data_IF_800270522897
#
_entry.id   IF_800270522897
#
_cell.length_a   1.000
_cell.length_b   1.000
_cell.length_c   1.000
_cell.angle_alpha   90.00
_cell.angle_beta   90.00
_cell.angle_gamma   90.00
#
_symmetry.space_group_name_H-M   'P 1'
#
loop_
_entity.id
_entity.type
_entity.pdbx_description
1 polymer ?
#
# COMPACT_ATOMS: atom_id res chain seq x y z
N UNK A 1 17.55 -1.80 3.76
CA UNK A 1 16.72 -1.09 5.09
C UNK A 1 15.28 -1.41 5.69
N UNK A 2 14.87 -1.69 6.84
CA UNK A 2 13.68 -1.42 7.14
C UNK A 2 13.20 -0.25 8.03
N UNK A 3 12.88 0.66 7.49
CA UNK A 3 12.88 1.89 8.33
C UNK A 3 11.97 1.91 9.38
N UNK A 4 10.81 1.55 9.83
CA UNK A 4 10.45 1.06 11.50
C UNK A 4 11.32 0.47 12.58
N UNK A 5 11.95 -0.45 12.37
CA UNK A 5 13.20 -0.86 13.15
C UNK A 5 14.09 0.15 13.54
N UNK A 6 14.32 1.06 12.48
CA UNK A 6 15.41 2.39 13.05
C UNK A 6 14.64 3.51 13.96
N UNK A 7 13.08 3.64 13.02
CA UNK A 7 12.47 4.82 13.99
C UNK A 7 11.98 4.48 15.18
N UNK A 8 11.89 2.83 16.01
CA UNK A 8 11.68 2.54 16.92
C UNK A 8 13.22 2.56 17.81
N UNK A 9 13.86 2.47 17.30
CA UNK A 9 15.05 2.96 18.10
C UNK A 9 15.65 4.10 18.58
N UNK A 10 14.71 5.18 18.03
CA UNK A 10 15.28 6.55 17.39
C UNK A 10 14.34 7.54 18.50
N UNK A 11 15.32 8.04 19.91
CA UNK A 11 13.91 8.57 20.80
C UNK A 11 13.69 9.99 20.29
N UNK A 12 14.65 10.98 19.57
CA UNK A 12 14.43 12.30 18.74
C UNK A 12 14.13 12.12 17.26
N UNK A 13 12.88 11.82 16.41
CA UNK A 13 12.86 11.57 15.22
C UNK A 13 13.29 12.48 14.29
N UNK A 14 13.63 13.91 14.85
CA UNK A 14 14.71 14.60 13.90
C UNK A 14 16.22 14.26 13.49
N UNK A 15 16.87 13.09 14.58
CA UNK A 15 17.49 12.78 13.97
C UNK A 15 17.73 11.19 13.19
N UNK A 16 16.56 11.03 13.19
CA UNK A 16 16.13 9.42 12.22
C UNK A 16 16.85 9.19 11.17
N UNK A 17 17.30 10.05 10.40
CA UNK A 17 18.34 10.27 8.81
C UNK A 17 20.13 10.11 9.22
N UNK A 18 20.42 11.07 10.45
CA UNK A 18 21.61 10.80 10.92
C UNK A 18 21.65 9.49 12.08
N UNK A 19 21.02 8.88 12.75
CA UNK A 19 20.85 7.64 12.93
C UNK A 19 21.16 6.40 12.25
N UNK A 20 20.35 6.42 11.39
CA UNK A 20 20.50 5.27 9.81
C UNK A 20 21.96 5.64 9.49
N UNK A 21 22.41 6.49 9.06
CA UNK A 21 23.73 6.69 8.51
C UNK A 21 24.85 6.87 8.93
N UNK A 22 24.76 6.43 10.42
CA UNK A 22 25.37 5.99 11.29
C UNK A 22 25.89 4.62 11.43
N UNK A 23 24.38 4.04 11.72
CA UNK A 23 24.70 2.69 11.53
C UNK A 23 24.96 2.37 10.35
N UNK A 24 24.51 2.58 8.78
CA UNK A 24 25.06 2.07 7.46
C UNK A 24 26.62 2.46 7.85
N UNK A 25 27.06 3.30 7.79
CA UNK A 25 28.63 3.69 7.66
C UNK A 25 29.20 2.49 8.94
N UNK A 26 28.77 2.42 9.89
CA UNK A 26 29.43 0.93 11.05
C UNK A 26 29.09 -0.15 10.21
N UNK A 27 28.17 -0.66 9.30
CA UNK A 27 27.79 -1.89 9.09
C UNK A 27 29.01 -1.99 7.70
N UNK A 28 29.03 -0.87 6.84
CA UNK A 28 29.78 -0.88 5.68
C UNK A 28 31.56 -0.77 5.97
N UNK A 29 31.42 -0.10 7.07
CA UNK A 29 33.50 -0.34 7.47
C UNK A 29 33.90 -1.37 8.14
N UNK A 30 32.70 -2.18 8.74
CA UNK A 30 33.23 -3.80 9.53
C UNK A 30 33.17 -4.28 8.42
N UNK A 31 32.14 -4.59 7.16
CA UNK A 31 32.35 -4.99 6.08
C UNK A 31 33.96 -4.88 4.91
N UNK A 32 33.82 -4.06 4.48
CA UNK A 32 34.32 -3.24 3.66
C UNK A 32 35.91 -3.26 4.70
N UNK A 33 36.61 -4.40 5.66
CA UNK A 33 37.75 -3.68 6.48
C UNK A 33 39.08 -3.41 5.39
N UNK A 34 39.84 -4.59 4.51
CA UNK A 34 40.52 -4.14 4.02
C UNK A 34 40.82 -3.23 2.92
N UNK A 35 39.42 -2.38 2.79
CA UNK A 35 39.64 -1.06 1.76
C UNK A 35 40.12 0.41 2.14
N UNK A 36 40.42 0.13 3.64
CA UNK A 36 41.28 1.63 4.24
C UNK A 36 40.41 2.91 4.52
N UNK A 37 39.32 2.51 4.75
CA UNK A 37 38.34 3.39 4.91
C UNK A 37 38.19 4.21 5.93
N UNK A 38 38.46 5.67 6.19
CA UNK A 38 39.25 6.68 6.89
C UNK A 38 37.68 6.40 8.05
N UNK A 39 37.93 6.37 9.52
CA UNK A 39 37.17 6.11 10.86
C UNK A 39 36.21 7.37 10.81
N UNK A 40 36.38 8.65 10.32
CA UNK A 40 35.83 9.70 10.43
C UNK A 40 34.72 10.13 9.00
N UNK A 41 35.06 9.20 7.89
CA UNK A 41 34.15 9.38 6.64
C UNK A 41 32.50 9.21 6.98
N UNK A 42 32.05 9.73 6.41
CA UNK A 42 30.10 9.72 6.22
C UNK A 42 30.22 9.06 5.19
N UNK A 43 28.47 8.47 5.53
CA UNK A 43 27.75 7.21 4.37
C UNK A 43 28.76 7.80 3.05
N UNK A 44 28.49 8.64 2.45
CA UNK A 44 28.79 9.47 0.93
C UNK A 44 29.90 9.02 0.78
N UNK A 45 31.13 9.60 1.50
CA UNK A 45 32.46 9.20 1.81
C UNK A 45 32.81 8.00 1.67
N UNK A 46 31.85 6.72 2.07
CA UNK A 46 32.17 5.45 2.28
C UNK A 46 32.16 4.81 0.92
N UNK A 47 30.59 5.29 0.65
CA UNK A 47 30.37 4.90 -0.51
C UNK A 47 31.28 4.96 -1.63
N UNK A 48 31.39 5.97 -1.78
CA UNK A 48 32.27 6.56 -3.14
C UNK A 48 33.67 6.23 -2.69
N UNK A 49 34.69 5.44 -1.64
CA UNK A 49 35.84 5.06 -1.42
C UNK A 49 35.83 3.56 -1.90
N UNK A 50 34.80 3.08 -1.56
CA UNK A 50 34.25 1.47 -1.72
C UNK A 50 33.89 1.08 -3.31
N UNK A 51 33.00 2.04 -3.65
CA UNK A 51 33.12 2.05 -5.04
C UNK A 51 34.43 2.22 -6.09
N UNK A 52 35.07 3.19 -5.78
CA UNK A 52 36.23 3.67 -6.56
C UNK A 52 37.69 2.75 -6.17
N UNK A 53 37.44 1.47 -5.04
CA UNK A 53 38.40 0.64 -4.52
C UNK A 53 38.28 -0.04 -5.79
N UNK A 54 40.16 -0.41 -6.27
CA UNK A 54 39.82 -1.64 -7.44
C UNK A 54 39.49 -3.08 -7.34
N UNK A 55 38.77 -3.47 -5.85
CA UNK A 55 38.41 -4.68 -5.45
C UNK A 55 37.01 -4.47 -5.93
N UNK A 56 36.18 -3.76 -6.25
CA UNK A 56 35.17 -3.26 -6.47
C UNK A 56 35.07 -2.78 -7.54
N UNK A 57 35.90 -2.19 -8.20
CA UNK A 57 35.65 -1.46 -9.45
C UNK A 57 34.30 -2.01 -10.49
N UNK A 58 33.57 -1.77 -11.40
CA UNK A 58 32.29 -1.61 -11.89
C UNK A 58 31.25 -2.18 -11.06
N UNK A 59 31.66 -2.21 -9.87
CA UNK A 59 30.34 -2.19 -8.81
C UNK A 59 29.48 -1.29 -8.74
N UNK A 60 28.82 -1.26 -7.73
CA UNK A 60 27.74 -0.21 -6.94
C UNK A 60 27.03 -0.83 -6.31
N UNK A 61 26.50 0.42 -5.12
CA UNK A 61 25.46 0.37 -4.32
C UNK A 61 24.09 -0.24 -4.98
N UNK A 62 23.07 -1.38 -4.18
CA UNK A 62 21.97 -0.94 -4.93
C UNK A 62 21.05 -0.98 -3.08
N UNK A 63 20.53 -0.03 -2.89
CA UNK A 63 19.70 0.15 -1.95
C UNK A 63 18.22 0.02 -1.81
N UNK A 64 17.51 -1.48 -0.99
CA UNK A 64 16.67 -1.27 -0.69
C UNK A 64 15.92 -0.75 0.52
N UNK A 65 14.55 -0.18 0.34
CA UNK A 65 14.25 0.59 1.53
C UNK A 65 13.03 -0.13 1.55
N UNK A 66 12.55 -0.40 2.66
CA UNK A 66 11.20 -1.33 3.56
C UNK A 66 10.33 -0.09 4.20
N UNK A 67 9.34 0.21 3.64
CA UNK A 67 8.24 0.94 4.67
C UNK A 67 8.78 2.11 4.76
N UNK A 68 9.48 3.25 3.99
CA UNK A 68 10.04 4.15 3.46
C UNK A 68 9.19 5.56 4.37
N UNK A 69 8.09 5.10 3.78
CA UNK A 69 6.99 6.25 4.71
C UNK A 69 6.35 6.28 5.87
N UNK A 70 6.77 5.31 6.91
CA UNK A 70 6.40 4.91 8.29
C UNK A 70 6.85 6.12 9.07
N UNK A 71 7.57 7.19 8.64
CA UNK A 71 7.31 8.00 9.68
C UNK A 71 6.19 9.15 9.47
N UNK A 72 5.80 8.99 7.80
CA UNK A 72 4.49 10.09 7.97
C UNK A 72 3.20 9.35 8.34
N UNK A 73 3.45 8.50 8.06
CA UNK A 73 1.88 7.48 9.64
C UNK A 73 2.23 7.48 10.31
N UNK A 74 3.25 6.83 11.30
CA UNK A 74 3.51 7.23 12.59
C UNK A 74 3.57 8.20 13.46
N UNK A 75 4.11 9.36 12.73
CA UNK A 75 4.99 11.14 13.55
C UNK A 75 3.92 12.01 12.57
N UNK A 76 2.77 11.81 12.17
CA UNK A 76 1.60 12.89 11.13
C UNK A 76 2.31 14.36 11.35
N UNK A 77 1.93 14.50 12.84
CA UNK A 77 2.31 15.88 13.63
C UNK A 77 3.81 16.50 13.60
N UNK A 78 4.94 15.41 13.63
CA UNK A 78 5.92 15.71 13.30
C UNK A 78 6.45 16.65 11.83
N UNK A 79 6.12 17.32 11.29
CA UNK A 79 6.73 17.85 10.33
C UNK A 79 7.92 18.22 9.64
N UNK A 80 8.65 18.61 10.86
CA UNK A 80 10.06 19.16 11.31
C UNK A 80 10.75 17.60 11.18
N UNK A 81 10.43 16.49 11.89
CA UNK A 81 10.87 15.28 11.60
C UNK A 81 10.89 14.86 10.08
N UNK A 82 9.99 15.04 9.55
CA UNK A 82 9.30 14.08 8.20
C UNK A 82 10.55 15.17 7.33
N UNK A 83 10.50 16.23 7.06
CA UNK A 83 11.45 17.25 6.17
C UNK A 83 12.86 16.86 6.24
N UNK A 84 13.42 16.56 7.94
CA UNK A 84 14.87 16.25 8.03
C UNK A 84 15.16 14.93 7.52
N UNK A 85 13.90 13.88 7.86
CA UNK A 85 14.21 12.20 6.46
C UNK A 85 14.08 12.67 5.17
N UNK A 86 13.17 13.64 4.55
CA UNK A 86 13.33 13.32 3.22
C UNK A 86 14.65 14.21 2.73
N UNK A 87 15.21 15.04 3.63
CA UNK A 87 16.28 15.45 3.09
C UNK A 87 17.28 14.77 3.13
N UNK A 88 17.58 13.87 4.46
CA UNK A 88 18.36 12.84 4.31
C UNK A 88 17.90 11.87 3.07
N UNK A 89 17.28 11.16 2.79
CA UNK A 89 16.89 10.22 1.87
C UNK A 89 17.72 11.15 0.55
N UNK A 90 17.57 12.34 0.26
CA UNK A 90 17.73 13.50 -0.90
C UNK A 90 19.37 12.96 -1.02
N UNK A 91 20.08 13.23 0.24
CA UNK A 91 21.56 14.11 0.54
C UNK A 91 21.95 12.68 0.06
N UNK A 92 21.75 11.28 -0.03
CA UNK A 92 22.42 10.28 -0.13
C UNK A 92 21.94 9.84 -2.09
N UNK A 93 20.94 9.72 -1.92
CA UNK A 93 20.55 9.41 -3.42
C UNK A 93 20.63 10.13 -4.25
N UNK A 94 20.28 11.58 -4.43
CA UNK A 94 20.52 12.67 -5.15
C UNK A 94 22.10 12.90 -6.26
N UNK A 95 22.00 12.85 -7.06
CA UNK A 95 23.12 12.89 -8.44
C UNK A 95 24.27 11.84 -7.39
N UNK A 96 24.38 10.66 -7.32
CA UNK A 96 25.21 9.99 -6.52
C UNK A 96 25.51 8.88 -7.45
N UNK A 97 26.20 8.58 -8.48
CA UNK A 97 26.92 7.68 -9.11
C UNK A 97 27.25 6.77 -8.75
N UNK A 98 27.52 6.55 -7.49
CA UNK A 98 28.05 5.37 -7.23
C UNK A 98 27.30 4.14 -6.78
N UNK A 99 25.95 5.04 -6.55
CA UNK A 99 24.22 4.30 -6.65
C UNK A 99 23.92 3.81 -7.91
N UNK A 100 23.64 2.43 -8.02
CA UNK A 100 23.23 1.91 -9.50
C UNK A 100 21.86 1.92 -9.30
N UNK A 101 21.12 1.24 -8.47
CA UNK A 101 19.71 1.71 -8.02
C UNK A 101 19.40 1.55 -6.58
N UNK A 102 18.06 2.39 -6.36
CA UNK A 102 17.22 2.06 -5.34
C UNK A 102 16.06 1.40 -5.18
N UNK A 103 15.45 0.73 -4.40
CA UNK A 103 14.08 0.40 -4.66
C UNK A 103 13.64 0.86 -3.10
N UNK A 104 12.57 1.54 -3.10
CA UNK A 104 11.63 1.93 -1.82
C UNK A 104 10.49 1.34 -2.25
N UNK A 105 9.73 0.52 -0.95
CA UNK A 105 8.66 0.16 -0.68
C UNK A 105 7.64 1.15 0.42
N UNK A 106 6.73 1.06 0.19
CA UNK A 106 5.58 1.97 1.20
C UNK A 106 4.38 2.12 0.89
N UNK A 107 3.02 2.22 1.95
CA UNK A 107 2.02 2.58 1.59
C UNK A 107 1.57 3.64 0.54
N UNK A 108 2.16 4.91 1.41
CA UNK A 108 1.68 6.00 1.02
C UNK A 108 2.65 6.62 -0.25
N UNK A 109 2.45 6.90 -1.08
CA UNK A 109 3.12 7.46 -2.27
C UNK A 109 4.09 8.83 -1.80
N UNK A 110 5.04 9.19 -2.73
CA UNK A 110 5.88 10.22 -2.42
C UNK A 110 5.39 11.42 -2.09
N UNK A 111 4.83 11.95 -0.86
CA UNK A 111 4.21 13.65 -0.92
C UNK A 111 5.08 14.37 -1.69
N UNK A 112 4.50 15.25 -2.37
CA UNK A 112 4.43 16.28 -3.13
C UNK A 112 4.27 17.66 -2.18
N UNK A 113 5.16 17.92 -1.57
CA UNK A 113 5.47 19.23 -0.86
C UNK A 113 5.77 20.17 -1.42
N UNK A 114 4.80 21.36 -1.97
CA UNK A 114 5.06 22.52 -2.59
C UNK A 114 5.97 22.16 -3.83
N UNK A 115 6.25 23.57 -4.74
CA UNK A 115 6.35 23.34 -5.67
C UNK A 115 7.89 22.33 -6.63
N UNK A 116 7.92 22.09 -5.25
CA UNK A 116 9.44 21.12 -5.37
C UNK A 116 9.12 19.62 -4.27
N UNK A 117 9.14 18.71 -5.11
CA UNK A 117 8.67 17.44 -4.55
C UNK A 117 10.53 16.74 -4.08
N UNK A 118 10.84 16.57 -2.53
CA UNK A 118 12.02 16.47 -2.11
C UNK A 118 12.76 15.07 -2.52
N UNK A 119 12.14 14.14 -3.49
CA UNK A 119 11.90 13.27 -3.94
C UNK A 119 12.15 12.92 -5.20
N UNK A 120 12.34 13.76 -6.43
CA UNK A 120 11.94 13.72 -7.55
C UNK A 120 12.67 12.77 -8.33
N UNK A 121 13.20 11.82 -8.03
CA UNK A 121 14.84 11.22 -8.45
C UNK A 121 14.25 10.07 -8.44
N UNK A 122 12.90 9.43 -8.23
CA UNK A 122 12.28 8.44 -8.13
C UNK A 122 11.35 7.79 -9.23
N UNK A 123 10.89 7.46 -9.98
CA UNK A 123 9.78 6.97 -10.59
C UNK A 123 8.80 6.66 -9.43
N UNK A 124 7.50 6.56 -9.61
CA UNK A 124 6.50 6.22 -8.59
C UNK A 124 5.40 5.33 -8.86
N UNK A 125 5.47 3.95 -8.54
CA UNK A 125 4.79 3.50 -8.93
C UNK A 125 3.41 3.06 -7.99
N UNK A 126 2.36 3.01 -8.06
CA UNK A 126 1.08 3.13 -6.79
C UNK A 126 -0.15 2.35 -6.83
N UNK A 127 -1.26 2.72 -6.15
CA UNK A 127 -2.16 1.49 -6.49
C UNK A 127 -2.89 1.98 -7.17
N UNK A 128 -3.11 3.37 -7.77
CA UNK A 128 -3.46 3.97 -8.89
C UNK A 128 -2.97 4.18 -10.53
N UNK A 129 -2.09 3.76 -10.37
CA UNK A 129 -0.74 3.56 -11.80
C UNK A 129 0.34 2.64 -11.36
N UNK A 130 0.11 1.46 -11.21
CA UNK A 130 0.81 0.35 -11.03
C UNK A 130 1.79 0.30 -11.62
N UNK A 131 1.72 0.51 -13.03
CA UNK A 131 2.58 0.47 -14.81
C UNK A 131 3.26 -1.13 -14.45
N UNK A 132 4.04 -0.88 -14.94
CA UNK A 132 5.46 -2.22 -15.32
C UNK A 132 5.11 -3.48 -14.16
N UNK A 133 5.15 -2.65 -12.60
CA UNK A 133 4.99 -3.85 -11.54
C UNK A 133 3.75 -3.89 -10.86
N UNK A 134 2.66 -3.71 -11.63
CA UNK A 134 1.29 -4.29 -11.14
C UNK A 134 1.38 -6.12 -10.91
N UNK A 135 1.64 -6.23 -11.99
CA UNK A 135 2.17 -7.80 -11.81
C UNK A 135 2.47 -8.84 -10.58
N UNK A 136 3.41 -7.77 -10.16
CA UNK A 136 4.56 -8.17 -8.58
C UNK A 136 3.98 -7.65 -7.25
N UNK A 137 2.85 -6.93 -7.21
CA UNK A 137 2.23 -6.29 -6.11
C UNK A 137 1.84 -7.16 -5.42
N UNK A 138 1.38 -8.44 -5.55
CA UNK A 138 0.44 -9.82 -5.45
C UNK A 138 0.44 -10.83 -6.43
N UNK A 139 -0.02 -12.36 -6.41
CA UNK A 139 -0.23 -12.95 -6.25
C UNK A 139 -1.48 -12.48 -8.13
N UNK A 140 -1.15 -13.54 -9.15
CA UNK A 140 -1.68 -12.87 -10.54
C UNK A 140 -2.86 -14.31 -10.39
N UNK A 141 -3.83 -14.18 -10.92
CA UNK A 141 -4.83 -15.10 -11.58
C UNK A 141 -4.54 -16.58 -11.38
N UNK A 142 -3.69 -16.61 -12.47
CA UNK A 142 -3.07 -17.89 -13.21
C UNK A 142 -1.86 -18.30 -12.01
N UNK A 143 -1.56 -17.50 -11.15
CA UNK A 143 -0.54 -18.21 -10.01
C UNK A 143 -1.50 -18.53 -8.75
N UNK A 144 -2.42 -17.93 -8.31
CA UNK A 144 -3.23 -18.57 -7.59
C UNK A 144 -4.32 -19.71 -7.86
N UNK A 145 -4.57 -19.46 -9.55
CA UNK A 145 -5.28 -20.75 -10.28
C UNK A 145 -4.56 -22.40 -9.98
N UNK A 146 -3.11 -21.89 -10.28
CA UNK A 146 -2.23 -22.78 -9.68
C UNK A 146 -1.74 -23.87 -8.66
N UNK A 147 -1.93 -22.80 -7.83
CA UNK A 147 -1.99 -22.78 -6.08
C UNK A 147 -3.07 -23.42 -5.46
N UNK A 148 -4.23 -23.16 -6.45
CA UNK A 148 -5.64 -23.91 -5.91
C UNK A 148 -6.04 -25.26 -6.30
N UNK A 149 -5.28 -25.52 -7.51
CA UNK A 149 -4.99 -26.96 -8.03
C UNK A 149 -3.91 -27.78 -7.09
N UNK A 150 -2.97 -27.29 -7.13
CA UNK A 150 -1.80 -27.72 -6.15
C UNK A 150 -2.07 -28.38 -4.87
N UNK A 151 -3.09 -27.33 -4.26
CA UNK A 151 -3.76 -27.90 -2.91
C UNK A 151 -4.81 -28.01 -2.76
N UNK A 152 -5.60 -28.63 -3.45
CA UNK A 152 -7.22 -29.02 -3.65
C UNK A 152 -7.94 -27.94 -3.07
N UNK A 153 -7.73 -26.94 -3.11
CA UNK A 153 -8.81 -26.28 -2.72
C UNK A 153 -9.75 -24.95 -4.18
N UNK A 154 -10.78 -24.62 -4.03
CA UNK A 154 -12.05 -24.13 -4.60
C UNK A 154 -11.24 -22.99 -5.37
N UNK A 155 -10.98 -22.68 -6.38
CA UNK A 155 -10.42 -21.64 -7.40
C UNK A 155 -11.82 -20.38 -7.44
N UNK A 156 -13.33 -21.25 -7.39
CA UNK A 156 -14.04 -19.90 -7.55
C UNK A 156 -14.40 -19.56 -5.92
N UNK A 157 -14.64 -19.92 -5.67
CA UNK A 157 -14.32 -19.56 -3.68
C UNK A 157 -13.16 -18.32 -3.47
N UNK A 158 -12.71 -19.29 -3.79
CA UNK A 158 -10.67 -18.05 -4.22
C UNK A 158 -10.79 -17.02 -4.81
N UNK A 159 -11.98 -16.79 -5.81
CA UNK A 159 -12.10 -15.50 -6.42
C UNK A 159 -13.10 -14.69 -5.79
N UNK A 160 -14.18 -15.23 -5.31
CA UNK A 160 -15.07 -14.79 -4.42
C UNK A 160 -14.62 -14.07 -3.68
N UNK A 161 -13.56 -14.60 -2.74
CA UNK A 161 -13.39 -13.59 -1.69
C UNK A 161 -12.19 -12.62 -1.60
N UNK A 162 -11.60 -12.75 -2.27
CA UNK A 162 -10.06 -12.23 -2.27
C UNK A 162 -9.67 -11.96 -3.88
N UNK A 163 -10.38 -11.73 -5.25
CA UNK A 163 -10.31 -11.64 -6.28
C UNK A 163 -10.56 -9.81 -6.36
N UNK A 164 -10.84 -8.99 -7.43
CA UNK A 164 -11.19 -7.61 -7.77
C UNK A 164 -10.25 -6.21 -7.46
N UNK A 165 -8.35 -6.69 -7.79
CA UNK A 165 -8.12 -5.34 -8.07
C UNK A 165 -7.85 -5.58 -9.28
N UNK A 166 -8.39 -5.16 -9.65
CA UNK A 166 -7.84 -5.25 -11.88
C UNK A 166 -6.77 -4.12 -12.31
N UNK A 167 -5.72 -4.47 -13.12
CA UNK A 167 -4.85 -3.92 -13.42
C UNK A 167 -5.01 -3.72 -14.76
N UNK A 168 -5.03 -3.18 -15.74
CA UNK A 168 -4.77 -3.09 -17.13
C UNK A 168 -6.10 -3.60 -17.42
N UNK A 169 -7.27 -3.71 -17.29
CA UNK A 169 -8.37 -4.49 -18.42
C UNK A 169 -8.48 -5.87 -17.60
N UNK A 170 -7.19 -6.43 -17.42
CA UNK A 170 -7.01 -8.02 -17.61
C UNK A 170 -6.19 -8.58 -16.72
N UNK A 171 -5.14 -7.80 -15.89
CA UNK A 171 -4.34 -8.42 -14.69
C UNK A 171 -5.21 -8.44 -13.20
N UNK A 172 -5.50 -9.25 -12.75
CA UNK A 172 -6.36 -9.87 -11.96
C UNK A 172 -5.05 -9.69 -10.93
N UNK A 173 -5.23 -9.15 -9.61
CA UNK A 173 -4.08 -8.91 -8.43
C UNK A 173 -4.82 -9.60 -7.35
N UNK A 174 -4.53 -10.64 -6.45
CA UNK A 174 -4.93 -10.93 -5.30
C UNK A 174 -4.09 -10.69 -3.94
N UNK A 175 -4.46 -10.31 -2.94
CA UNK A 175 -3.71 -10.48 -1.64
C UNK A 175 -2.82 -11.83 -1.48
N UNK A 176 -1.82 -11.74 -1.26
CA UNK A 176 -0.57 -12.73 -0.81
C UNK A 176 -1.11 -13.37 0.41
N UNK A 177 -0.79 -12.56 1.54
CA UNK A 177 -2.02 -13.14 2.51
C UNK A 177 -2.94 -14.00 2.60
N UNK A 178 -3.92 -13.48 2.27
CA UNK A 178 -5.28 -14.01 2.29
C UNK A 178 -5.16 -14.85 1.17
N UNK A 179 -4.80 -15.32 0.49
CA UNK A 179 -4.87 -16.59 -0.35
C UNK A 179 -3.63 -17.16 0.95
N UNK A 180 -2.59 -17.45 0.83
CA UNK A 180 -1.67 -18.13 1.34
C UNK A 180 -2.44 -18.85 2.73
N UNK A 181 -3.41 -17.91 3.62
CA UNK A 181 -4.03 -18.15 4.84
C UNK A 181 -5.17 -19.14 4.73
N UNK A 182 -5.51 -18.87 3.82
CA UNK A 182 -6.86 -19.60 3.07
C UNK A 182 -6.65 -21.00 2.59
N UNK A 183 -5.57 -21.37 1.66
CA UNK A 183 -4.82 -22.17 1.63
C UNK A 183 -4.25 -23.15 2.79
N UNK A 184 -3.66 -22.37 3.66
CA UNK A 184 -3.07 -23.33 4.35
C UNK A 184 -4.01 -23.69 6.09
N UNK A 185 -5.32 -22.37 5.91
CA UNK A 185 -6.20 -23.27 7.10
C UNK A 185 -7.49 -23.65 6.15
N UNK A 186 -7.32 -24.24 4.32
CA UNK A 186 -8.78 -24.41 4.12
C UNK A 186 -9.87 -24.23 4.53
N UNK A 187 -9.88 -22.83 4.71
CA UNK A 187 -11.03 -22.16 5.14
C UNK A 187 -10.94 -20.89 4.60
N UNK A 188 -12.21 -20.44 3.62
CA UNK A 188 -12.34 -19.32 3.43
C UNK A 188 -12.92 -18.22 4.23
N UNK A 189 -12.66 -17.22 4.42
CA UNK A 189 -12.93 -15.99 5.35
C UNK A 189 -12.13 -14.83 5.59
N UNK A 190 -12.85 -13.95 6.48
CA UNK A 190 -12.05 -12.48 6.26
C UNK A 190 -10.68 -12.64 6.85
N UNK A 191 -9.70 -12.02 6.18
CA UNK A 191 -8.27 -12.20 7.11
C UNK A 191 -7.53 -11.19 7.11
N UNK A 192 -8.06 -10.13 6.21
CA UNK A 192 -7.49 -8.41 6.54
C UNK A 192 -7.69 -8.09 7.95
N UNK A 193 -8.47 -8.24 8.90
CA UNK A 193 -8.95 -7.72 10.41
C UNK A 193 -7.62 -8.24 11.05
N UNK A 194 -6.58 -8.78 10.53
CA UNK A 194 -5.34 -8.92 11.82
C UNK A 194 -4.27 -7.72 11.66
N UNK A 195 -4.43 -6.80 10.56
CA UNK A 195 -3.35 -5.85 10.26
C UNK A 195 -4.40 -4.64 10.65
N UNK A 196 -3.24 -3.67 11.87
CA UNK A 196 -3.96 -2.39 12.30
C UNK A 196 -4.76 -1.31 12.00
N UNK A 197 -5.25 -1.73 10.48
CA UNK A 197 -5.86 -1.00 9.66
C UNK A 197 -7.34 -1.07 9.88
N UNK A 198 -7.91 -1.50 10.51
CA UNK A 198 -9.34 -1.77 10.84
C UNK A 198 -10.15 0.17 11.53
N UNK A 199 -8.83 -0.20 12.66
CA UNK A 199 -9.59 1.50 13.17
C UNK A 199 -8.81 2.38 12.34
N UNK A 200 -8.20 2.54 11.27
CA UNK A 200 -7.67 3.74 9.96
C UNK A 200 -8.98 3.59 8.76
N UNK A 201 -9.74 2.55 8.57
CA UNK A 201 -10.74 2.80 7.75
C UNK A 201 -11.77 3.67 8.61
N UNK A 202 -12.42 3.21 10.02
CA UNK A 202 -13.15 3.27 10.91
C UNK A 202 -13.29 5.43 11.45
N UNK A 203 -11.81 5.38 11.38
CA UNK A 203 -11.54 7.34 11.76
C UNK A 203 -11.77 7.62 9.72
N UNK A 204 -11.64 7.20 9.08
CA UNK A 204 -12.11 8.00 7.71
C UNK A 204 -13.25 8.02 7.35
N UNK A 205 -13.90 7.16 7.22
CA UNK A 205 -15.56 7.26 7.39
C UNK A 205 -16.25 8.21 8.29
N UNK A 206 -15.81 8.09 9.67
CA UNK A 206 -16.14 9.21 10.87
C UNK A 206 -15.84 10.76 10.21
N UNK A 207 -14.86 11.18 9.50
CA UNK A 207 -14.50 12.30 9.05
C UNK A 207 -15.83 13.03 8.07
N UNK A 208 -16.74 11.74 7.39
CA UNK A 208 -18.02 12.16 6.57
C UNK A 208 -17.84 13.38 6.32
N UNK A 209 -17.05 13.36 4.86
CA UNK A 209 -16.91 14.76 3.96
C UNK A 209 -18.42 14.09 3.07
N UNK A 210 -18.61 15.50 2.82
CA UNK A 210 -19.99 15.70 1.89
C UNK A 210 -20.06 14.82 0.73
N UNK A 211 -20.97 13.85 0.67
CA UNK A 211 -21.07 12.89 -0.19
C UNK A 211 -19.87 11.19 -0.35
N UNK A 212 -19.17 11.10 0.91
CA UNK A 212 -18.58 10.11 1.35
C UNK A 212 -19.63 9.15 1.67
N UNK A 213 -20.30 9.08 2.55
CA UNK A 213 -21.41 8.26 3.11
C UNK A 213 -22.09 7.81 2.34
N UNK A 214 -22.99 8.57 1.12
CA UNK A 214 -23.54 8.17 0.45
C UNK A 214 -22.52 7.41 -1.22
N UNK A 215 -20.98 7.72 -1.08
CA UNK A 215 -20.11 6.61 -1.76
C UNK A 215 -20.32 5.45 -1.19
N UNK A 216 -19.89 5.51 -0.21
CA UNK A 216 -19.78 4.05 0.53
C UNK A 216 -20.66 3.31 0.42
N UNK A 217 -21.94 3.63 0.83
CA UNK A 217 -23.36 3.15 0.34
C UNK A 217 -23.52 3.30 -0.63
N UNK A 218 -23.10 3.26 -1.78
CA UNK A 218 -23.56 2.87 -2.99
C UNK A 218 -22.25 1.80 -3.76
N UNK A 219 -21.28 1.67 -3.38
CA UNK A 219 -20.01 0.66 -3.41
C UNK A 219 -20.22 -0.44 -2.58
N UNK A 220 -21.03 -0.67 -1.54
CA UNK A 220 -21.42 -1.49 -0.52
C UNK A 220 -22.85 -2.57 -1.46
N UNK A 221 -23.82 -2.01 -1.98
CA UNK A 221 -24.41 -2.21 -3.05
C UNK A 221 -24.20 -2.61 -4.42
N UNK A 222 -22.73 -2.85 -4.53
CA UNK A 222 -21.98 -2.94 -5.36
C UNK A 222 -21.73 -2.17 -6.76
N UNK A 223 -22.04 -0.82 -6.54
CA UNK A 223 -21.89 0.21 -7.67
C UNK A 223 -20.42 0.71 -7.44
N UNK A 224 -20.10 1.24 -8.75
CA UNK A 224 -18.57 1.98 -8.53
C UNK A 224 -18.96 3.64 -8.71
N UNK A 225 -17.98 4.55 -8.06
CA UNK A 225 -18.07 5.59 -8.02
C UNK A 225 -16.95 6.31 -8.66
N UNK A 226 -16.44 7.63 -9.30
CA UNK A 226 -16.07 8.04 -9.67
C UNK A 226 -15.59 9.11 -9.09
N UNK A 227 -14.00 9.16 -8.83
CA UNK A 227 -13.42 9.88 -8.16
C UNK A 227 -12.25 10.89 -8.63
N UNK A 228 -11.60 12.03 -8.59
CA UNK A 228 -10.36 12.29 -8.50
C UNK A 228 -9.39 12.27 -7.89
N UNK A 229 -8.23 11.71 -8.52
CA UNK A 229 -6.95 11.59 -7.93
C UNK A 229 -5.72 12.11 -7.38
N UNK A 230 -6.15 12.92 -7.97
CA UNK A 230 -5.12 14.02 -8.46
C UNK A 230 -5.01 15.27 -7.30
N UNK A 231 -6.17 15.37 -6.56
CA UNK A 231 -6.16 16.34 -5.50
C UNK A 231 -5.48 15.98 -4.35
N UNK A 232 -5.36 14.61 -4.09
CA UNK A 232 -4.48 14.01 -3.43
C UNK A 232 -3.20 14.64 -3.03
N UNK A 233 -2.88 14.92 -2.07
CA UNK A 233 -1.60 15.38 -1.57
C UNK A 233 -0.43 14.14 -0.45
N UNK A 234 -1.15 13.32 -0.37
CA UNK A 234 -0.33 12.30 0.45
C UNK A 234 0.15 12.66 2.25
N UNK A 235 -1.22 13.79 2.29
CA UNK A 235 -1.00 14.28 3.69
C UNK A 235 -2.55 13.68 4.39
N UNK A 236 -2.13 12.55 5.61
CA UNK A 236 -2.97 11.98 6.82
C UNK A 236 -3.50 13.11 7.02
N UNK A 237 -3.09 14.05 7.48
CA UNK A 237 -3.53 15.37 8.36
C UNK A 237 -4.55 16.70 7.67
N UNK A 238 -4.23 16.46 6.39
CA UNK A 238 -5.07 17.32 5.52
C UNK A 238 -6.18 17.04 4.09
N UNK A 239 -7.09 16.37 4.78
CA UNK A 239 -8.21 15.85 3.63
C UNK A 239 -9.08 16.82 3.14
N UNK A 240 -9.18 17.60 1.84
CA UNK A 240 -9.64 18.61 1.76
C UNK A 240 -11.44 18.08 0.86
N UNK A 241 -11.53 16.71 0.54
CA UNK A 241 -12.83 16.01 -0.39
C UNK A 241 -12.67 15.23 0.06
N UNK A 242 -13.90 14.35 0.18
CA UNK A 242 -14.14 12.74 -0.21
C UNK A 242 -13.21 12.26 -1.13
N UNK A 243 -12.89 12.59 -2.45
CA UNK A 243 -11.65 12.13 -2.98
C UNK A 243 -10.55 11.90 -2.69
N UNK A 244 -9.83 12.64 -1.66
CA UNK A 244 -8.89 12.40 -1.14
C UNK A 244 -8.59 11.38 -0.02
N UNK A 245 -9.94 11.03 1.17
CA UNK A 245 -10.45 10.17 1.57
C UNK A 245 -10.34 8.69 0.44
N UNK A 246 -10.95 8.49 -0.74
CA UNK A 246 -11.19 7.38 -1.16
C UNK A 246 -9.89 7.13 -1.64
N UNK A 247 -9.25 7.86 -2.19
CA UNK A 247 -7.83 7.97 -3.65
C UNK A 247 -6.77 7.21 -1.90
N UNK A 248 -6.80 7.74 -0.45
CA UNK A 248 -6.39 7.26 0.20
C UNK A 248 -6.71 5.68 0.76
N UNK A 249 -8.17 5.49 0.79
CA UNK A 249 -8.25 4.06 0.90
C UNK A 249 -7.71 3.14 -0.49
N UNK A 250 -8.08 3.55 -1.59
CA UNK A 250 -7.20 2.84 -2.78
C UNK A 250 -5.81 2.57 -2.10
N UNK A 251 -4.67 3.86 -2.14
CA UNK A 251 -3.80 3.40 -1.47
C UNK A 251 -3.46 2.03 -0.06
N UNK A 252 -4.59 2.31 0.79
CA UNK A 252 -4.05 1.08 1.99
C UNK A 252 -4.87 0.12 1.11
N UNK A 253 -5.57 -0.45 0.05
CA UNK A 253 -5.61 -1.69 -0.35
C UNK A 253 -7.51 -1.92 0.34
N UNK A 254 -8.60 -0.88 0.69
CA UNK A 254 -9.59 -0.99 0.71
C UNK A 254 -10.51 -0.68 -0.37
N UNK A 255 -10.05 -0.42 -1.54
CA UNK A 255 -10.51 -0.16 -2.78
C UNK A 255 -9.61 -0.25 -3.85
N UNK A 256 -10.36 -0.85 -4.63
CA UNK A 256 -9.95 -1.28 -5.85
C UNK A 256 -10.36 -0.15 -7.08
N UNK A 257 -9.31 0.53 -7.59
CA UNK A 257 -9.15 2.13 -8.46
C UNK A 257 -9.08 1.15 -10.33
N UNK A 258 -10.28 1.92 -10.94
CA UNK A 258 -9.70 1.92 -12.25
C UNK A 258 -9.51 2.64 -13.44
N UNK A 259 -8.11 2.73 -13.98
CA UNK A 259 -7.18 3.73 -14.35
C UNK A 259 -8.12 4.33 -15.51
N UNK A 260 -8.77 3.72 -16.63
CA UNK A 260 -9.66 4.10 -17.57
C UNK A 260 -10.95 4.74 -17.10
N UNK A 261 -11.61 4.43 -16.55
CA UNK A 261 -12.68 5.31 -15.87
C UNK A 261 -12.74 5.66 -14.91
N UNK A 262 -11.46 5.91 -13.91
CA UNK A 262 -11.50 7.16 -13.41
C UNK A 262 -12.16 6.54 -11.66
N UNK A 263 -13.09 5.30 -11.73
CA UNK A 263 -14.04 5.21 -10.89
C UNK A 263 -13.49 3.78 -9.74
N UNK A 264 -13.89 4.08 -8.49
CA UNK A 264 -13.40 3.29 -7.15
C UNK A 264 -14.91 2.53 -6.98
N UNK A 265 -14.33 1.02 -6.89
CA UNK A 265 -15.22 -0.08 -5.88
C UNK A 265 -14.57 -1.06 -4.48
N UNK A 266 -15.12 -1.41 -3.89
CA UNK A 266 -15.27 -2.27 -3.16
C UNK A 266 -14.84 -3.33 -3.84
N UNK A 267 -13.34 -3.93 -3.38
CA UNK A 267 -12.49 -4.80 -5.09
C UNK A 267 -13.53 -6.68 -4.49
N UNK A 268 -13.48 -7.30 -2.78
CA UNK A 268 -14.05 -8.78 -3.01
C UNK A 268 -14.66 -8.73 -1.92
N UNK A 269 -15.24 -10.05 -1.36
CA UNK A 269 -16.05 -9.84 -0.19
C UNK A 269 -15.32 -9.45 0.94
N UNK A 270 -13.69 -10.10 1.12
CA UNK A 270 -13.39 -9.59 2.42
C UNK A 270 -13.46 -8.60 2.99
N UNK A 271 -13.13 -7.44 2.06
CA UNK A 271 -12.85 -5.77 2.12
C UNK A 271 -14.13 -5.40 2.40
N UNK A 272 -15.55 -6.17 1.54
CA UNK A 272 -17.03 -6.13 1.87
C UNK A 272 -17.21 -6.13 3.19
N UNK A 273 -16.88 -7.09 4.02
CA UNK A 273 -16.99 -7.76 5.45
C UNK A 273 -16.69 -6.33 6.50
N UNK A 274 -15.35 -6.30 5.86
CA UNK A 274 -14.70 -4.79 6.92
C UNK A 274 -15.48 -3.29 6.61
N UNK A 275 -16.48 -3.05 5.42
CA UNK A 275 -17.05 -1.96 5.24
C UNK A 275 -18.18 -2.11 6.18
N UNK A 276 -18.44 -3.28 5.93
CA UNK A 276 -20.15 -3.81 6.84
C UNK A 276 -19.48 -4.00 8.76
N UNK A 277 -18.55 -4.19 8.81
CA UNK A 277 -18.18 -3.74 10.02
C UNK A 277 -18.37 -2.12 10.71
N UNK A 278 -17.10 -1.52 10.14
CA UNK A 278 -16.51 -0.43 10.39
C UNK A 278 -17.83 0.64 10.10
N UNK A 279 -19.25 0.12 9.00
CA UNK A 279 -20.05 1.21 9.04
C UNK A 279 -20.91 1.03 10.39
N UNK A 280 -21.52 -0.04 10.46
CA UNK A 280 -22.06 -0.69 11.70
C UNK A 280 -22.02 -0.50 13.05
N UNK A 281 -20.34 -0.04 13.16
CA UNK A 281 -19.94 0.57 14.54
C UNK A 281 -20.20 1.89 14.43
N UNK A 282 -20.24 2.65 13.27
CA UNK A 282 -20.61 4.35 13.00
C UNK A 282 -21.96 4.71 12.88
N UNK A 283 -23.26 3.58 13.72
CA UNK A 283 -24.48 3.88 13.69
C UNK A 283 -24.98 3.74 12.39
N UNK A 284 -24.67 3.03 11.53
CA UNK A 284 -25.37 3.11 10.21
C UNK A 284 -26.17 1.72 9.75
N UNK A 285 -26.75 0.87 11.53
CA UNK A 285 -26.85 -0.64 11.19
C UNK A 285 -28.44 -0.84 10.45
N UNK A 286 -28.84 0.84 10.30
CA UNK A 286 -30.27 0.38 9.57
C UNK A 286 -30.02 0.49 7.84
N UNK A 287 -29.00 0.92 7.35
CA UNK A 287 -28.53 0.69 6.16
C UNK A 287 -27.76 -0.46 5.81
N UNK A 288 -27.02 -0.78 6.60
CA UNK A 288 -26.28 -2.06 7.25
C UNK A 288 -27.41 -3.43 6.39
N UNK A 289 -28.97 -3.47 7.50
CA UNK A 289 -29.83 -4.12 7.31
C UNK A 289 -30.53 -4.14 6.02
N UNK A 290 -30.57 -3.17 5.42
CA UNK A 290 -31.05 -2.71 4.06
C UNK A 290 -30.51 -3.63 3.39
N UNK A 291 -29.48 -3.36 2.96
CA UNK A 291 -28.65 -3.79 1.84
C UNK A 291 -28.10 -5.30 2.02
N UNK A 292 -28.18 -5.68 3.25
CA UNK A 292 -27.97 -7.21 3.55
C UNK A 292 -29.31 -7.83 3.09
N UNK A 293 -30.64 -7.65 3.50
CA UNK A 293 -31.75 -7.70 3.28
C UNK A 293 -32.50 -8.35 1.63
N UNK A 294 -31.64 -6.81 0.95
CA UNK A 294 -31.48 -6.77 -0.43
C UNK A 294 -31.08 -7.63 -1.22
N UNK A 295 -29.71 -8.49 -0.61
CA UNK A 295 -28.72 -9.04 -1.54
C UNK A 295 -29.26 -10.79 -1.00
N UNK A 296 -29.65 -10.77 -0.11
CA UNK A 296 -30.87 -12.11 0.59
C UNK A 296 -31.91 -12.46 -0.58
N UNK A 297 -32.83 -11.03 -0.45
CA UNK A 297 -33.19 -11.17 -1.38
C UNK A 297 -33.56 -11.33 -3.03
N UNK A 298 -32.46 -11.01 -3.49
CA UNK A 298 -31.59 -10.85 -5.09
C UNK A 298 -31.34 -12.35 -5.19
N UNK A 299 -30.78 -13.33 -3.97
CA UNK A 299 -30.34 -14.58 -4.05
C UNK A 299 -31.55 -15.68 -4.15
N UNK A 300 -32.34 -14.99 -3.10
CA UNK A 300 -33.93 -16.30 -3.03
C UNK A 300 -34.71 -15.91 -4.48
N UNK A 301 -34.33 -14.79 -5.24
CA UNK A 301 -35.34 -14.45 -6.52
C UNK A 301 -34.72 -14.97 -7.67
N UNK A 302 -33.28 -15.31 -7.77
CA UNK A 302 -32.29 -15.21 -8.88
C UNK A 302 -32.24 -17.25 -9.61
N UNK A 303 -32.86 -17.92 -8.93
CA UNK A 303 -32.91 -19.33 -9.02
C UNK A 303 -34.47 -19.16 -9.70
N UNK A 304 -35.49 -18.29 -8.65
CA UNK A 304 -37.19 -18.73 -9.46
C UNK A 304 -37.34 -17.74 -11.32
N UNK A 305 -35.94 -16.61 -11.34
CA UNK A 305 -36.20 -15.98 -12.52
C UNK A 305 -35.38 -17.46 -13.78
N UNK A 306 -34.55 -17.45 -13.10
CA UNK A 306 -33.40 -18.50 -13.80
C UNK A 306 -34.22 -19.81 -14.80
N UNK A 307 -35.62 -20.23 -13.61
CA UNK A 307 -36.60 -21.28 -13.25
C UNK A 307 -37.51 -20.87 -14.70
N UNK A 308 -37.97 -19.54 -14.55
CA UNK A 308 -38.74 -18.99 -15.57
C UNK A 308 -38.37 -18.85 -16.65
N UNK A 309 -37.12 -18.51 -17.00
CA UNK A 309 -36.75 -18.24 -18.53
C UNK A 309 -36.18 -19.82 -18.89
N UNK A 310 -36.06 -21.04 -18.39
CA UNK A 310 -35.98 -22.40 -18.46
C UNK A 310 -36.72 -23.58 -19.33
N UNK A 311 -38.39 -22.74 -18.55
CA UNK A 311 -39.57 -23.13 -18.75
C UNK A 311 -40.49 -22.62 -19.75
#
# INVERSE_FOLDING_TARGET
MNIPKFLDKTYDLRKLGNYIENILAEELKNYFTDYGIPETADLNTIISHVSNHPGYKNKGFIFIIDEWDCIFREAVENTGAQKKYLSFLRNIFKDNGDIKLVYMTGILPIKKYGSHSALNIFDEFSMTDPAMLARYAGFTEDEVLGLCEKYGSDFNEMQYWYNGYLFDEKLHIYNPESVVSALTRKKFRNYWTRTETYEALKVYIDMNFDGLKDSIIKMLGGSRVKISVNTFQNDMSAFASKDDVMTLLVHLGYLAYNYNTGEVSIPNHEIQEEFFTAVGSSGWDEVVKSIQLSDELLEATIPLIIKQLQG
#
